data_IF_057896071950
#
_entry.id   IF_057896071950
#
_cell.length_a   1.000
_cell.length_b   1.000
_cell.length_c   1.000
_cell.angle_alpha   90.00
_cell.angle_beta   90.00
_cell.angle_gamma   90.00
#
_symmetry.space_group_name_H-M   'P 1'
#
loop_
_entity.id
_entity.type
_entity.pdbx_description
1 polymer ?
#
# COMPACT_ATOMS: atom_id res chain seq x y z
N UNK A 1 -17.34 -16.75 3.51
CA UNK A 1 -18.60 -14.89 3.34
C UNK A 1 -17.42 -13.67 3.88
N UNK A 2 -17.35 -13.21 2.25
CA UNK A 2 -16.64 -11.96 2.83
C UNK A 2 -17.76 -10.80 2.89
N UNK A 3 -17.76 -9.76 3.82
CA UNK A 3 -18.52 -8.54 3.97
C UNK A 3 -17.04 -7.31 3.36
N UNK A 4 -17.84 -7.10 2.48
CA UNK A 4 -16.62 -5.82 1.65
C UNK A 4 -17.28 -4.17 2.37
N UNK A 5 -16.46 -3.42 2.93
CA UNK A 5 -16.94 -2.74 2.87
C UNK A 5 -15.84 -1.02 2.21
N UNK A 6 -16.96 -0.66 1.64
CA UNK A 6 -16.29 0.21 0.48
C UNK A 6 -16.58 1.84 1.16
N UNK A 7 -15.83 2.69 0.99
CA UNK A 7 -16.03 4.27 1.69
C UNK A 7 -16.93 4.22 0.39
N UNK A 8 -16.58 4.43 -0.69
CA UNK A 8 -17.02 4.83 -1.76
C UNK A 8 -18.81 4.73 -2.02
N UNK A 9 -19.36 5.93 -2.92
CA UNK A 9 -20.88 5.58 -3.34
C UNK A 9 -20.93 3.81 -4.25
N UNK A 10 -19.73 3.55 -4.69
CA UNK A 10 -19.90 1.98 -5.36
C UNK A 10 -18.86 1.25 -4.97
N UNK A 11 -19.13 0.36 -4.33
CA UNK A 11 -18.22 -0.76 -3.97
C UNK A 11 -17.62 -1.36 -5.35
N UNK A 12 -16.25 -1.21 -5.19
CA UNK A 12 -15.05 -1.61 -6.57
C UNK A 12 -15.51 -2.96 -7.31
N UNK A 13 -15.66 -2.91 -8.43
CA UNK A 13 -16.04 -4.44 -9.51
C UNK A 13 -14.26 -5.14 -8.79
N UNK A 14 -13.67 -4.23 -9.19
CA UNK A 14 -12.19 -5.02 -9.50
C UNK A 14 -12.16 -5.73 -7.96
N UNK A 15 -12.17 -5.31 -6.78
CA UNK A 15 -11.69 -6.13 -5.69
C UNK A 15 -13.04 -7.08 -5.14
N UNK A 16 -14.05 -7.05 -5.80
CA UNK A 16 -15.45 -8.18 -5.73
C UNK A 16 -15.29 -9.36 -7.07
N UNK A 17 -13.98 -8.74 -7.73
CA UNK A 17 -13.87 -10.36 -8.45
C UNK A 17 -12.62 -11.05 -7.99
N UNK A 18 -11.36 -10.09 -7.82
CA UNK A 18 -10.41 -10.42 -7.08
C UNK A 18 -10.59 -10.85 -5.61
N UNK A 19 -11.41 -10.84 -4.85
CA UNK A 19 -12.26 -11.85 -3.70
C UNK A 19 -12.73 -13.39 -3.80
N UNK A 20 -13.45 -12.76 -5.31
CA UNK A 20 -14.15 -14.18 -5.83
C UNK A 20 -12.70 -15.61 -6.37
N UNK A 21 -11.58 -14.45 -7.09
CA UNK A 21 -10.38 -15.20 -7.33
C UNK A 21 -9.91 -15.87 -6.61
N UNK A 22 -9.81 -14.96 -5.25
CA UNK A 22 -8.75 -15.69 -4.06
C UNK A 22 -9.98 -16.99 -3.09
N UNK A 23 -11.37 -17.05 -3.68
CA UNK A 23 -11.80 -18.46 -2.94
C UNK A 23 -12.86 -17.73 -2.52
N UNK A 24 -13.33 -16.95 -2.04
CA UNK A 24 -14.26 -16.45 -1.13
C UNK A 24 -15.86 -16.70 -2.10
N UNK A 25 -16.47 -17.63 -1.30
CA UNK A 25 -17.93 -18.34 -1.67
C UNK A 25 -18.47 -16.90 -2.51
N UNK A 26 -18.99 -16.30 -1.19
CA UNK A 26 -19.57 -15.12 -1.25
C UNK A 26 -19.01 -13.62 -0.95
N UNK A 27 -19.40 -12.49 -1.52
CA UNK A 27 -18.85 -11.64 -1.25
C UNK A 27 -19.80 -10.44 -1.21
N UNK A 28 -20.44 -10.14 -0.12
CA UNK A 28 -21.47 -9.11 0.07
C UNK A 28 -20.94 -7.70 0.21
N UNK A 29 -20.83 -6.57 -0.60
CA UNK A 29 -20.64 -5.41 -0.61
C UNK A 29 -21.45 -4.38 0.37
N UNK A 30 -20.85 -3.56 0.69
CA UNK A 30 -21.82 -2.57 1.36
C UNK A 30 -20.75 -0.91 1.02
N UNK A 31 -21.64 -0.08 0.79
CA UNK A 31 -21.57 1.20 -0.03
C UNK A 31 -21.18 2.21 0.60
N UNK A 32 -20.35 3.25 0.69
CA UNK A 32 -20.42 4.53 1.40
C UNK A 32 -20.62 4.09 2.87
N UNK A 33 -20.10 2.96 3.32
CA UNK A 33 -19.64 3.00 5.20
C UNK A 33 -18.65 3.95 5.68
N UNK A 34 -19.08 4.06 6.69
CA UNK A 34 -18.57 5.25 7.95
C UNK A 34 -18.18 4.27 8.42
N UNK A 35 -17.04 4.92 9.33
CA UNK A 35 -16.34 4.64 10.69
C UNK A 35 -17.41 4.76 11.72
N UNK A 36 -18.76 5.57 11.75
CA UNK A 36 -19.51 5.80 12.58
C UNK A 36 -20.46 4.74 12.80
N UNK A 37 -20.66 3.76 11.56
CA UNK A 37 -21.53 2.74 10.99
C UNK A 37 -21.00 1.66 11.05
N UNK A 38 -19.51 1.28 11.20
CA UNK A 38 -19.13 -0.38 10.85
C UNK A 38 -19.11 -1.12 11.91
N UNK A 39 -19.03 -0.16 13.49
CA UNK A 39 -19.02 -0.80 14.55
C UNK A 39 -20.43 -2.31 15.16
N UNK A 40 -21.73 -1.51 14.35
CA UNK A 40 -22.99 -1.98 14.39
C UNK A 40 -23.02 -3.63 13.25
N UNK A 41 -22.22 -2.92 11.84
CA UNK A 41 -22.30 -4.00 11.04
C UNK A 41 -21.30 -4.66 11.57
N UNK A 42 -20.62 -5.07 12.59
CA UNK A 42 -19.47 -5.93 12.59
C UNK A 42 -20.03 -6.84 13.27
N UNK A 43 -20.96 -6.08 14.67
CA UNK A 43 -21.38 -6.78 15.71
C UNK A 43 -22.71 -7.78 15.23
N UNK A 44 -23.32 -7.31 14.15
CA UNK A 44 -24.33 -8.03 13.76
C UNK A 44 -24.36 -9.26 12.48
N UNK A 45 -22.92 -9.04 12.13
CA UNK A 45 -21.97 -10.04 11.21
C UNK A 45 -21.36 -11.39 12.24
N UNK A 46 -21.12 -10.84 13.11
CA UNK A 46 -20.01 -11.59 13.96
C UNK A 46 -20.92 -12.68 15.05
N UNK A 47 -22.27 -12.66 15.33
CA UNK A 47 -22.91 -12.92 16.55
C UNK A 47 -23.88 -14.44 15.84
N UNK A 48 -24.39 -14.18 14.20
CA UNK A 48 -25.30 -15.19 13.86
C UNK A 48 -25.14 -16.36 13.94
N UNK A 49 -23.50 -16.47 13.73
CA UNK A 49 -22.32 -18.31 13.71
C UNK A 49 -21.86 -18.40 14.57
N UNK A 50 -22.18 -18.21 15.90
CA UNK A 50 -21.78 -18.25 17.35
C UNK A 50 -20.30 -18.48 17.15
N UNK A 51 -19.76 -18.67 18.38
CA UNK A 51 -18.05 -18.75 18.01
C UNK A 51 -17.54 -19.80 17.81
N UNK A 52 -17.91 -20.64 17.21
CA UNK A 52 -17.26 -21.50 15.95
C UNK A 52 -16.98 -21.08 14.64
N UNK A 53 -18.02 -20.80 14.05
CA UNK A 53 -18.77 -20.03 12.86
C UNK A 53 -18.00 -18.72 12.36
N UNK A 54 -17.93 -17.71 13.25
CA UNK A 54 -17.23 -16.89 13.35
C UNK A 54 -16.33 -16.32 12.46
N UNK A 55 -15.36 -17.88 12.58
CA UNK A 55 -14.23 -17.49 11.76
C UNK A 55 -14.19 -17.99 10.49
N UNK A 56 -15.75 -18.59 9.74
CA UNK A 56 -15.87 -18.31 8.14
C UNK A 56 -16.71 -17.08 7.86
N UNK A 57 -16.40 -15.94 8.93
CA UNK A 57 -16.59 -14.25 8.10
C UNK A 57 -15.19 -13.77 8.04
N UNK A 58 -15.25 -12.95 7.27
CA UNK A 58 -14.19 -12.17 6.78
C UNK A 58 -14.78 -10.53 6.33
N UNK A 59 -13.76 -9.86 6.91
CA UNK A 59 -14.29 -8.26 6.50
C UNK A 59 -13.11 -7.65 5.77
N UNK A 60 -13.43 -7.04 4.49
CA UNK A 60 -12.46 -6.46 3.98
C UNK A 60 -12.97 -5.13 3.34
N UNK A 61 -11.83 -4.01 3.57
CA UNK A 61 -11.75 -2.65 3.88
C UNK A 61 -11.41 -1.74 2.75
N UNK A 62 -12.17 -1.24 1.64
CA UNK A 62 -11.51 -0.67 0.69
C UNK A 62 -12.03 0.84 0.50
N UNK A 63 -11.83 1.64 -1.00
CA UNK A 63 -12.41 2.72 -1.08
C UNK A 63 -11.41 3.85 -1.32
N UNK A 64 -11.33 4.91 -1.47
CA UNK A 64 -11.01 5.83 -2.24
C UNK A 64 -10.36 7.16 -0.84
N UNK A 65 -10.78 6.78 0.18
CA UNK A 65 -10.84 7.38 1.48
C UNK A 65 -9.70 6.76 2.63
N UNK A 66 -8.64 6.88 2.36
CA UNK A 66 -7.32 6.26 3.13
C UNK A 66 -7.74 6.24 4.30
N UNK A 67 -8.18 7.66 5.01
CA UNK A 67 -8.60 8.04 6.39
C UNK A 67 -9.69 7.55 7.11
N UNK A 68 -10.75 7.59 5.85
CA UNK A 68 -11.78 6.86 6.74
C UNK A 68 -11.69 5.42 6.35
N UNK A 69 -11.08 4.70 5.70
CA UNK A 69 -10.40 3.15 5.82
C UNK A 69 -10.04 3.00 7.03
N UNK A 70 -9.04 3.64 7.67
CA UNK A 70 -7.89 3.71 8.66
C UNK A 70 -8.63 3.67 9.96
N UNK A 71 -9.73 4.89 9.94
CA UNK A 71 -10.73 4.90 11.37
C UNK A 71 -12.31 3.05 11.19
N UNK A 72 -12.59 2.82 9.89
CA UNK A 72 -13.15 2.14 9.99
C UNK A 72 -12.41 0.54 10.44
N UNK A 73 -11.08 0.65 9.76
CA UNK A 73 -10.51 -0.74 10.63
C UNK A 73 -10.44 -0.69 12.12
N UNK A 74 -10.12 0.35 12.76
CA UNK A 74 -10.00 0.43 14.09
C UNK A 74 -11.21 0.37 15.16
N UNK A 75 -12.46 0.84 14.19
CA UNK A 75 -13.82 0.82 14.91
C UNK A 75 -14.25 -1.09 14.13
N UNK A 76 -13.77 -1.45 13.47
CA UNK A 76 -13.69 -2.73 13.15
C UNK A 76 -13.16 -3.96 14.34
N UNK A 77 -11.90 -3.34 14.53
CA UNK A 77 -11.12 -4.16 15.25
C UNK A 77 -12.08 -4.11 16.87
N UNK A 78 -12.11 -2.59 17.30
CA UNK A 78 -12.73 -2.37 18.29
C UNK A 78 -13.95 -3.36 18.44
N UNK A 79 -14.71 -3.65 17.71
CA UNK A 79 -16.19 -4.31 17.65
C UNK A 79 -16.43 -5.66 17.42
N UNK A 80 -14.86 -6.33 17.72
CA UNK A 80 -14.74 -7.47 17.93
C UNK A 80 -14.42 -7.74 18.97
N UNK A 81 -14.53 -8.96 19.29
CA UNK A 81 -13.73 -9.26 21.07
C UNK A 81 -14.22 -11.19 21.74
N UNK A 82 -12.96 -11.33 21.96
CA UNK A 82 -13.54 -13.04 22.49
C UNK A 82 -14.80 -13.83 22.57
N UNK A 83 -15.35 -14.75 22.32
CA UNK A 83 -14.56 -15.67 21.06
C UNK A 83 -14.89 -15.09 19.77
N UNK A 84 -15.61 -13.95 18.83
CA UNK A 84 -16.34 -13.62 18.01
C UNK A 84 -15.76 -12.60 17.64
N UNK A 85 -14.54 -13.08 16.61
CA UNK A 85 -13.10 -12.60 16.14
C UNK A 85 -13.58 -12.85 14.81
N UNK A 86 -13.32 -12.27 13.72
CA UNK A 86 -12.99 -12.35 12.15
C UNK A 86 -11.96 -11.95 11.91
N UNK A 87 -11.64 -12.34 10.73
CA UNK A 87 -10.61 -12.02 9.67
C UNK A 87 -10.65 -10.74 8.98
N UNK A 88 -9.62 -10.01 8.69
CA UNK A 88 -9.78 -8.04 8.27
C UNK A 88 -8.88 -8.16 7.82
N UNK A 89 -9.03 -7.52 6.50
CA UNK A 89 -7.77 -7.29 5.60
C UNK A 89 -8.57 -5.87 4.66
N UNK A 90 -7.62 -5.32 4.16
CA UNK A 90 -7.60 -3.70 3.89
C UNK A 90 -6.16 -3.69 2.94
N UNK A 91 -7.19 -2.85 1.48
CA UNK A 91 -6.91 -2.02 0.69
C UNK A 91 -7.55 -1.03 -0.24
N UNK A 92 -7.15 0.09 0.48
CA UNK A 92 -8.03 1.46 0.03
C UNK A 92 -7.19 1.67 -1.49
N UNK A 93 -7.85 1.50 -2.53
CA UNK A 93 -7.62 1.37 -4.06
C UNK A 93 -6.42 0.84 -5.03
N UNK A 94 -6.28 -0.65 -3.53
CA UNK A 94 -5.02 -1.64 -4.13
C UNK A 94 -3.87 -1.43 -3.50
N UNK A 95 -3.66 -0.17 -2.67
CA UNK A 95 -2.59 0.00 -2.31
C UNK A 95 -1.57 -0.73 -1.64
N UNK A 96 -2.24 -1.05 -0.34
CA UNK A 96 -1.35 -2.20 0.46
C UNK A 96 -0.63 -4.08 -0.63
N UNK A 97 -1.99 -4.37 -1.53
CA UNK A 97 -1.37 -4.86 -1.86
C UNK A 97 -0.69 -4.99 -3.09
N UNK A 98 -0.68 -3.51 -3.94
CA UNK A 98 0.33 -3.37 -4.98
C UNK A 98 1.89 -3.34 -4.50
N UNK A 99 1.30 -2.65 -3.33
CA UNK A 99 3.13 -2.11 -2.44
C UNK A 99 3.49 -3.19 -2.03
N UNK A 100 2.90 -4.21 -1.28
CA UNK A 100 3.45 -5.67 -0.95
C UNK A 100 3.72 -6.24 -2.23
N UNK A 101 3.09 -6.52 -3.21
CA UNK A 101 4.02 -7.48 -4.48
C UNK A 101 5.26 -6.84 -5.20
N UNK A 102 4.58 -5.32 -5.24
CA UNK A 102 6.17 -4.10 -5.66
C UNK A 102 7.29 -4.85 -4.65
N UNK A 103 7.27 -4.62 -3.09
CA UNK A 103 8.60 -5.49 -2.56
C UNK A 103 8.98 -6.51 -2.75
N UNK A 104 7.36 -7.52 -2.42
CA UNK A 104 8.18 -8.75 -2.58
C UNK A 104 9.10 -9.13 -4.25
N UNK A 105 8.99 -8.34 -5.25
CA UNK A 105 8.92 -8.51 -6.59
C UNK A 105 10.88 -7.73 -6.30
N UNK A 106 10.63 -6.79 -5.44
CA UNK A 106 12.32 -6.18 -5.96
C UNK A 106 13.16 -7.16 -4.93
N UNK A 107 12.62 -7.67 -3.74
CA UNK A 107 13.45 -8.76 -3.00
C UNK A 107 13.79 -10.08 -4.25
N UNK A 108 12.63 -10.77 -4.67
CA UNK A 108 13.02 -11.48 -5.59
C UNK A 108 14.23 -11.39 -7.12
N UNK A 109 13.94 -10.05 -7.29
CA UNK A 109 14.78 -9.02 -8.39
C UNK A 109 16.48 -9.35 -7.45
N UNK A 110 16.40 -8.43 -6.19
CA UNK A 110 17.54 -8.65 -5.72
C UNK A 110 18.17 -10.15 -5.84
N UNK A 111 17.81 -10.68 -5.11
CA UNK A 111 18.36 -12.45 -4.92
C UNK A 111 18.61 -12.93 -6.39
N UNK A 112 17.89 -12.64 -7.62
CA UNK A 112 17.96 -13.09 -8.87
C UNK A 112 19.29 -12.57 -9.57
N UNK A 113 20.00 -11.28 -8.94
CA UNK A 113 20.81 -10.57 -9.56
C UNK A 113 22.06 -10.87 -8.48
N UNK A 114 21.81 -11.46 -7.66
CA UNK A 114 23.10 -12.07 -6.19
C UNK A 114 23.13 -10.54 -5.37
N UNK A 115 22.77 -9.66 -5.34
CA UNK A 115 22.44 -8.87 -4.27
C UNK A 115 22.22 -8.78 -3.21
N UNK A 116 21.29 -10.04 -2.69
CA UNK A 116 20.32 -10.65 -1.64
C UNK A 116 19.18 -9.58 -1.32
N UNK A 117 19.34 -9.38 -0.20
CA UNK A 117 18.03 -8.51 0.46
C UNK A 117 17.97 -6.88 0.02
N UNK A 118 16.84 -6.21 0.64
CA UNK A 118 16.64 -4.67 1.00
C UNK A 118 17.52 -4.14 1.66
N UNK A 119 18.25 -5.10 2.90
CA UNK A 119 18.62 -4.66 3.57
C UNK A 119 19.94 -3.78 3.40
N UNK A 120 20.40 -2.07 3.43
CA UNK A 120 21.02 -1.32 3.34
C UNK A 120 21.35 -0.95 1.81
N UNK A 121 20.09 -1.31 1.05
CA UNK A 121 20.08 -0.70 -0.32
C UNK A 121 19.35 0.19 -0.33
N UNK A 122 19.88 1.27 -1.26
CA UNK A 122 19.54 2.89 -1.90
C UNK A 122 18.13 2.46 -2.46
N UNK A 123 16.96 2.72 -2.09
CA UNK A 123 16.04 2.50 -2.79
C UNK A 123 14.94 4.13 -2.94
N UNK A 124 14.42 4.21 -4.44
CA UNK A 124 14.34 5.87 -4.96
C UNK A 124 12.83 5.01 -5.57
N UNK A 125 11.54 5.65 -4.54
CA UNK A 125 10.05 5.54 -4.99
C UNK A 125 9.73 6.82 -6.03
N UNK A 126 9.61 6.82 -6.92
CA UNK A 126 9.55 7.85 -7.98
C UNK A 126 8.43 7.79 -8.30
N UNK A 127 7.88 9.00 -8.07
CA UNK A 127 6.26 9.85 -7.59
C UNK A 127 5.61 9.19 -6.18
N UNK A 128 6.44 8.63 -5.01
CA UNK A 128 6.14 7.81 -4.22
C UNK A 128 5.47 8.61 -2.72
N UNK A 129 4.40 9.71 -3.31
CA UNK A 129 3.96 10.47 -1.96
C UNK A 129 2.22 9.97 -2.46
N UNK A 130 1.94 8.99 -3.54
CA UNK A 130 0.74 8.38 -3.77
C UNK A 130 0.52 7.27 -2.51
N UNK A 131 -1.24 6.74 -2.45
CA UNK A 131 -0.66 5.52 -1.55
C UNK A 131 -0.12 4.35 -1.91
N UNK A 132 0.18 3.72 -3.07
CA UNK A 132 0.85 2.71 -3.07
C UNK A 132 2.76 2.89 -2.64
N UNK A 133 3.54 4.31 -3.00
CA UNK A 133 4.25 4.62 -3.05
C UNK A 133 4.73 4.62 -1.66
N UNK A 134 3.82 5.36 -0.60
CA UNK A 134 3.96 5.63 0.65
C UNK A 134 4.13 4.17 1.64
N UNK A 135 3.10 3.45 1.00
CA UNK A 135 3.33 1.68 1.52
C UNK A 135 4.44 1.21 1.39
N UNK A 136 4.90 1.36 -0.40
CA UNK A 136 5.96 0.56 -0.34
C UNK A 136 7.36 1.32 0.42
N UNK A 137 7.38 2.67 0.72
CA UNK A 137 8.42 2.96 1.58
C UNK A 137 8.43 2.63 2.86
N UNK A 138 7.50 2.69 3.32
CA UNK A 138 7.75 1.76 4.77
C UNK A 138 8.05 0.63 5.09
N UNK A 139 7.31 -0.30 3.61
CA UNK A 139 8.02 -1.59 3.71
C UNK A 139 9.64 -1.96 3.41
N UNK A 140 9.93 -1.28 2.38
CA UNK A 140 11.57 -1.00 2.34
C UNK A 140 12.22 -0.37 3.35
N UNK A 141 11.63 0.19 4.23
CA UNK A 141 12.57 0.97 5.45
C UNK A 141 12.27 0.14 6.95
N UNK A 142 11.47 -0.86 6.89
CA UNK A 142 11.27 -1.59 7.32
C UNK A 142 12.14 -3.17 7.42
N UNK A 143 12.14 -3.28 6.35
CA UNK A 143 13.28 -4.29 5.59
C UNK A 143 14.58 -3.77 5.17
N UNK A 144 15.25 -2.59 6.40
CA UNK A 144 16.47 -2.43 6.68
C UNK A 144 16.82 -1.16 5.56
N UNK A 145 16.10 -0.83 4.42
CA UNK A 145 16.61 0.19 3.44
C UNK A 145 16.76 1.86 3.48
N UNK A 146 17.83 2.30 2.69
CA UNK A 146 18.28 3.64 2.72
C UNK A 146 16.80 4.59 1.63
N UNK A 147 15.65 4.59 2.24
CA UNK A 147 14.30 5.42 1.48
C UNK A 147 14.08 6.50 0.85
N UNK A 148 14.35 6.79 -0.04
CA UNK A 148 14.12 7.82 -0.73
C UNK A 148 12.77 8.18 -1.68
N UNK A 149 11.74 8.85 -1.50
CA UNK A 149 10.78 9.06 -1.76
C UNK A 149 10.15 10.42 -2.81
N UNK A 150 10.14 10.63 -4.21
CA UNK A 150 9.77 11.56 -4.93
C UNK A 150 8.71 12.12 -5.07
N UNK A 151 8.59 13.60 -5.22
CA UNK A 151 7.19 14.54 -5.86
C UNK A 151 7.68 15.82 -6.42
N UNK A 152 6.68 15.93 -7.41
CA UNK A 152 6.91 17.24 -8.11
C UNK A 152 7.09 18.49 -7.47
N UNK A 153 6.56 18.52 -6.19
CA UNK A 153 6.01 19.63 -5.23
C UNK A 153 7.33 18.94 -4.08
N UNK A 154 8.20 19.75 -3.69
CA UNK A 154 9.40 19.90 -2.38
C UNK A 154 8.70 19.31 -1.25
N UNK A 155 7.83 20.68 -0.56
CA UNK A 155 7.10 20.26 0.69
C UNK A 155 6.20 19.14 0.58
N UNK A 156 5.91 18.50 -0.01
CA UNK A 156 4.95 17.50 -0.42
C UNK A 156 5.49 16.41 -0.28
N UNK A 157 6.57 16.78 -0.93
CA UNK A 157 7.85 15.39 -0.88
C UNK A 157 8.19 15.20 0.80
N UNK A 158 8.48 15.94 0.78
CA UNK A 158 9.13 16.19 2.66
C UNK A 158 8.44 15.87 3.83
N UNK A 159 6.98 17.04 3.69
CA UNK A 159 6.03 16.43 4.68
C UNK A 159 5.51 15.06 4.63
N UNK A 160 5.04 14.21 3.22
CA UNK A 160 4.84 13.05 3.41
C UNK A 160 5.73 12.10 3.44
N UNK A 161 7.66 12.53 3.84
CA UNK A 161 8.19 11.35 3.93
C UNK A 161 8.83 11.51 5.73
N UNK A 162 8.45 12.91 5.92
CA UNK A 162 8.29 13.11 7.78
C UNK A 162 7.43 12.11 8.41
N UNK A 163 6.06 11.95 8.15
CA UNK A 163 4.70 11.28 8.56
C UNK A 163 5.07 10.17 8.20
N UNK A 164 6.00 9.54 7.50
CA UNK A 164 6.10 8.16 6.84
C UNK A 164 7.38 8.00 8.01
N UNK A 165 7.93 8.37 8.35
CA UNK A 165 9.35 8.35 9.23
C UNK A 165 9.30 8.29 10.75
N UNK A 166 7.64 9.00 11.06
CA UNK A 166 7.00 8.96 12.72
C UNK A 166 6.35 7.77 12.45
N UNK A 167 5.62 7.29 11.10
CA UNK A 167 4.61 6.05 11.66
C UNK A 167 5.67 5.18 11.57
N UNK A 168 6.81 5.03 10.62
CA UNK A 168 7.78 3.59 10.79
C UNK A 168 8.56 3.74 11.68
N UNK A 169 9.40 4.63 12.10
CA UNK A 169 9.69 4.67 13.13
C UNK A 169 11.44 4.67 12.14
N UNK A 170 11.66 4.49 11.50
CA UNK A 170 12.72 4.55 10.27
C UNK A 170 12.58 6.07 9.39
N UNK A 171 13.84 6.42 9.11
CA UNK A 171 14.38 7.67 8.42
C UNK A 171 13.63 7.21 6.94
N UNK A 172 12.82 8.31 6.23
CA UNK A 172 12.80 8.18 5.16
C UNK A 172 12.93 9.65 4.28
N UNK A 173 13.51 10.01 3.33
CA UNK A 173 13.74 11.03 2.48
C UNK A 173 12.58 11.28 1.66
N UNK A 174 12.59 12.27 1.83
CA UNK A 174 11.80 12.87 0.66
C UNK A 174 12.08 14.44 -0.13
N UNK A 175 12.32 14.25 -1.54
CA UNK A 175 13.05 14.89 -2.08
C UNK A 175 12.06 15.41 -3.53
N UNK A 176 12.97 16.70 -4.26
CA UNK A 176 11.94 16.76 -5.56
C UNK A 176 11.99 16.38 -6.63
N UNK A 177 11.07 15.86 -7.93
CA UNK A 177 12.13 14.99 -8.87
C UNK A 177 10.55 15.96 -10.03
N UNK A 178 10.95 16.75 -10.64
CA UNK A 178 9.70 17.23 -11.41
C UNK A 178 10.50 17.33 -13.24
N UNK A 179 11.72 17.39 -13.16
CA UNK A 179 12.37 17.20 -14.77
C UNK A 179 13.13 15.99 -14.79
N UNK A 180 13.59 15.61 -15.96
CA UNK A 180 14.71 14.44 -16.33
C UNK A 180 16.09 14.59 -15.24
N UNK A 181 16.64 15.75 -15.28
CA UNK A 181 17.47 15.98 -14.65
C UNK A 181 17.44 15.92 -13.16
N UNK A 182 16.51 16.19 -12.81
CA UNK A 182 16.40 16.10 -11.37
C UNK A 182 16.13 14.97 -10.85
N UNK A 183 14.87 14.11 -12.01
CA UNK A 183 14.79 12.66 -11.79
C UNK A 183 16.37 11.75 -11.75
N UNK A 184 17.10 12.00 -12.43
CA UNK A 184 18.29 11.52 -12.90
C UNK A 184 18.68 11.57 -11.57
N UNK A 185 18.93 12.79 -11.29
CA UNK A 185 20.16 13.25 -9.64
C UNK A 185 19.05 12.65 -8.54
N UNK A 186 18.18 12.40 -8.26
CA UNK A 186 17.33 11.37 -7.34
C UNK A 186 18.02 9.61 -7.13
N UNK A 187 18.42 9.67 -8.92
CA UNK A 187 18.26 7.78 -9.02
C UNK A 187 19.81 7.51 -9.46
N UNK A 188 20.63 8.24 -9.73
CA UNK A 188 21.72 7.93 -10.33
C UNK A 188 22.59 6.79 -9.69
N UNK A 189 22.54 7.09 -7.44
CA UNK A 189 22.95 5.97 -6.76
C UNK A 189 21.87 5.09 -6.42
N UNK A 190 20.87 5.15 -6.89
CA UNK A 190 19.95 3.94 -6.45
C UNK A 190 19.95 2.78 -6.73
N UNK A 191 20.20 1.69 -5.95
CA UNK A 191 20.09 0.43 -6.29
C UNK A 191 19.00 -0.32 -6.69
N UNK A 192 17.76 0.17 -6.41
CA UNK A 192 16.61 -0.58 -6.21
C UNK A 192 15.36 1.33 -6.81
N UNK A 193 14.85 0.99 -8.07
CA UNK A 193 14.25 1.86 -8.74
C UNK A 193 12.85 1.47 -8.78
N UNK A 194 11.31 2.40 -7.82
CA UNK A 194 10.20 2.00 -7.86
C UNK A 194 9.44 3.03 -8.89
N UNK A 195 8.28 2.44 -9.37
CA UNK A 195 7.45 4.24 -9.86
C UNK A 195 5.93 4.46 -9.20
N UNK A 196 5.72 5.02 -8.95
CA UNK A 196 4.12 5.10 -7.82
C UNK A 196 3.24 5.95 -8.67
N UNK A 197 3.47 6.34 -9.81
CA UNK A 197 2.94 7.19 -10.75
C UNK A 197 1.79 6.92 -11.15
N UNK A 198 0.88 7.50 -11.39
CA UNK A 198 -0.29 7.86 -11.65
C UNK A 198 -0.58 7.05 -13.03
N UNK A 199 -1.84 6.30 -13.38
CA UNK A 199 -1.81 5.57 -14.60
C UNK A 199 -1.12 6.52 -15.50
N UNK A 200 -0.86 5.47 -17.11
CA UNK A 200 -0.35 6.21 -18.08
C UNK A 200 0.58 7.42 -17.75
N UNK A 201 0.63 8.26 -17.38
CA UNK A 201 1.88 9.16 -16.92
C UNK A 201 3.34 8.35 -17.08
N UNK A 202 4.48 8.45 -17.60
CA UNK A 202 5.60 8.48 -18.07
C UNK A 202 6.27 9.40 -16.58
N UNK A 203 7.23 8.65 -15.96
CA UNK A 203 7.68 9.23 -14.82
C UNK A 203 9.25 9.06 -14.89
N UNK A 204 10.19 8.13 -15.96
CA UNK A 204 11.15 8.41 -16.25
C UNK A 204 11.36 8.23 -17.67
N UNK A 205 12.27 9.35 -18.38
CA UNK A 205 12.47 9.58 -19.51
C UNK A 205 13.33 8.04 -20.41
N UNK A 206 13.08 7.71 -21.41
CA UNK A 206 14.55 6.68 -22.11
C UNK A 206 15.63 7.43 -22.21
N UNK A 207 15.82 8.75 -22.38
CA UNK A 207 17.21 9.32 -21.98
C UNK A 207 17.82 9.33 -20.98
N UNK A 208 16.90 9.18 -20.18
CA UNK A 208 17.17 9.53 -18.16
C UNK A 208 17.56 8.04 -18.19
N UNK A 209 16.96 7.19 -17.89
CA UNK A 209 17.29 5.57 -18.08
C UNK A 209 18.51 4.95 -18.73
N UNK A 210 18.96 5.86 -20.31
CA UNK A 210 20.16 5.60 -20.89
C UNK A 210 21.38 6.16 -20.20
N UNK A 211 21.58 6.73 -19.50
CA UNK A 211 22.25 7.66 -18.40
C UNK A 211 22.73 6.96 -16.97
N UNK A 212 21.80 5.90 -16.93
CA UNK A 212 22.09 5.01 -15.40
C UNK A 212 22.96 3.82 -15.89
N UNK A 213 22.99 3.83 -17.21
CA UNK A 213 24.09 2.56 -17.71
C UNK A 213 25.46 2.11 -16.85
N UNK A 214 25.64 0.86 -16.80
CA UNK A 214 27.14 0.49 -16.08
C UNK A 214 26.52 -0.23 -14.58
N UNK A 215 25.79 -0.25 -14.52
CA UNK A 215 25.38 -1.01 -12.64
C UNK A 215 24.15 -1.56 -12.55
N UNK A 216 24.05 -2.95 -12.50
CA UNK A 216 23.27 -3.65 -12.08
C UNK A 216 22.19 -3.04 -11.35
N UNK A 217 20.83 -2.84 -11.44
CA UNK A 217 19.73 -2.29 -10.19
C UNK A 217 18.38 -3.13 -10.53
N UNK A 218 17.58 -2.74 -9.28
CA UNK A 218 15.89 -3.73 -9.62
C UNK A 218 14.80 -2.44 -9.72
#
# INVERSE_FOLDING_TARGET
>A
MLFYFDTDESASPFDILMAHDAGFDEVVPYQGVTADRVGELVQDAIFPRGPKGVKHTSFFMGGSDVEEVKEILENTKDAMFPPFEASVMVDPRGSNTTASAMVAKVERGLAEIGEGSLENKKVVILAGTGPVGRIAAMLCANEGADVTITSRNEDRAKNIAGDLSEESGHEIQGIRASSDEETYDAIKDAEVILSAGPEGVRIISEDTLKKLEGKTRV
#
